data_IF_691074640746
#
_entry.id   IF_691074640746
#
_cell.length_a   1.000
_cell.length_b   1.000
_cell.length_c   1.000
_cell.angle_alpha   90.00
_cell.angle_beta   90.00
_cell.angle_gamma   90.00
#
_symmetry.space_group_name_H-M   'P 1'
#
loop_
_entity.id
_entity.type
_entity.pdbx_description
1 polymer ?
#
# COMPACT_ATOMS: atom_id res chain seq x y z
N UNK A 1 9.53 -6.85 -14.50
CA UNK A 1 9.43 -4.92 -13.83
C UNK A 1 8.02 -4.43 -14.11
N UNK A 2 7.38 -3.77 -13.35
CA UNK A 2 5.72 -3.49 -13.60
C UNK A 2 5.89 -2.04 -14.92
N UNK A 3 5.34 -1.87 -15.49
CA UNK A 3 5.35 -0.78 -16.08
C UNK A 3 4.90 0.74 -14.94
N UNK A 4 5.54 1.38 -15.07
CA UNK A 4 5.11 3.06 -14.99
C UNK A 4 3.56 3.15 -14.90
N UNK A 5 2.70 2.76 -15.83
CA UNK A 5 1.63 2.90 -15.71
C UNK A 5 0.58 1.97 -14.68
N UNK A 6 1.47 0.94 -14.70
CA UNK A 6 1.03 -0.34 -13.96
C UNK A 6 0.89 0.03 -12.25
N UNK A 7 2.13 0.93 -11.64
CA UNK A 7 2.52 1.41 -10.64
C UNK A 7 1.92 2.70 -10.08
N UNK A 8 1.09 3.27 -11.48
CA UNK A 8 0.43 4.41 -11.31
C UNK A 8 -1.25 4.11 -11.24
N UNK A 9 -1.33 2.93 -11.63
CA UNK A 9 -2.51 2.44 -11.37
C UNK A 9 -2.77 1.70 -9.96
N UNK A 10 -1.89 1.17 -9.77
CA UNK A 10 -1.79 0.26 -8.58
C UNK A 10 -2.03 1.37 -6.89
N UNK A 11 -1.12 2.42 -7.61
CA UNK A 11 -0.87 3.67 -6.18
C UNK A 11 -3.16 4.12 -6.08
N UNK A 12 -3.29 4.55 -7.23
CA UNK A 12 -4.51 4.72 -7.36
C UNK A 12 -5.56 3.54 -6.57
N UNK A 13 -5.65 2.81 -6.95
CA UNK A 13 -6.38 1.87 -6.36
C UNK A 13 -6.16 1.32 -5.09
N UNK A 14 -5.12 1.52 -4.49
CA UNK A 14 -4.95 1.42 -2.72
C UNK A 14 -5.54 2.70 -2.31
N UNK A 15 -4.71 3.97 -2.69
CA UNK A 15 -5.74 5.55 -2.56
C UNK A 15 -7.05 4.76 -2.35
N UNK A 16 -8.01 4.46 -3.16
CA UNK A 16 -9.12 4.72 -3.70
C UNK A 16 -9.54 3.44 -2.49
N UNK A 17 -8.73 2.64 -1.95
CA UNK A 17 -9.36 1.39 -1.35
C UNK A 17 -9.50 2.01 0.31
N UNK A 18 -8.48 2.75 0.64
CA UNK A 18 -8.16 3.49 1.54
C UNK A 18 -9.36 4.74 2.29
N UNK A 19 -9.87 5.33 1.12
CA UNK A 19 -10.81 6.35 1.10
C UNK A 19 -12.59 6.03 1.17
N UNK A 20 -12.66 5.00 0.36
CA UNK A 20 -13.61 3.79 0.59
C UNK A 20 -14.08 3.05 1.59
N UNK A 21 -12.75 2.22 2.44
CA UNK A 21 -12.63 1.30 3.55
C UNK A 21 -12.85 2.78 4.77
N UNK A 22 -12.44 4.12 4.99
CA UNK A 22 -12.97 5.10 5.97
C UNK A 22 -13.80 5.52 5.94
N UNK A 23 -14.63 5.95 4.32
CA UNK A 23 -15.57 6.83 4.19
C UNK A 23 -17.17 5.94 4.56
N UNK A 24 -17.40 4.60 4.50
CA UNK A 24 -18.14 3.47 3.80
C UNK A 24 -17.99 2.62 5.01
N UNK A 25 -17.50 2.39 5.47
CA UNK A 25 -17.32 1.19 6.36
C UNK A 25 -16.93 -0.26 6.45
N UNK A 26 -16.42 -0.26 4.65
CA UNK A 26 -16.03 -1.40 4.17
C UNK A 26 -15.14 -1.86 4.98
N UNK A 27 -14.61 -2.07 6.30
CA UNK A 27 -13.36 -2.63 7.43
C UNK A 27 -14.01 -3.08 8.40
N UNK A 28 -15.44 -3.00 8.44
CA UNK A 28 -15.88 -3.76 9.35
C UNK A 28 -15.89 -5.56 9.07
N UNK A 29 -15.03 -6.08 10.03
CA UNK A 29 -14.63 -7.61 9.80
C UNK A 29 -14.95 -8.23 9.01
N UNK A 30 -15.93 -8.85 8.33
CA UNK A 30 -16.16 -9.88 7.33
C UNK A 30 -16.18 -9.50 5.90
N UNK A 31 -15.31 -7.99 5.77
CA UNK A 31 -14.80 -7.77 4.40
C UNK A 31 -13.28 -8.08 4.20
N UNK A 32 -12.74 -8.20 5.36
CA UNK A 32 -11.41 -8.54 5.73
C UNK A 32 -10.64 -9.56 4.86
N UNK A 33 -11.41 -10.93 4.99
CA UNK A 33 -10.76 -11.98 4.25
C UNK A 33 -11.12 -11.66 2.38
N UNK A 34 -11.80 -10.77 2.08
CA UNK A 34 -11.24 -10.51 0.54
C UNK A 34 -10.39 -9.33 0.08
N UNK A 35 -10.22 -7.87 1.35
CA UNK A 35 -9.18 -7.23 1.41
C UNK A 35 -7.54 -7.37 1.76
N UNK A 36 -7.61 -8.89 1.97
CA UNK A 36 -6.17 -8.91 2.22
C UNK A 36 -5.55 -9.81 0.95
N UNK A 37 -6.42 -10.92 0.26
CA UNK A 37 -5.77 -11.00 -1.12
C UNK A 37 -5.85 -9.68 -2.26
N UNK A 38 -6.99 -9.23 -2.25
CA UNK A 38 -6.99 -7.58 -3.14
C UNK A 38 -5.61 -7.37 -2.71
N UNK A 39 -5.51 -6.56 -1.80
CA UNK A 39 -3.98 -6.41 -1.69
C UNK A 39 -2.60 -6.61 -1.47
N UNK A 40 -2.53 -8.12 -1.68
CA UNK A 40 -1.68 -9.27 -2.01
C UNK A 40 -1.42 -8.90 -3.56
N UNK A 41 -2.44 -9.06 -4.36
CA UNK A 41 -2.64 -9.15 -5.75
C UNK A 41 -2.15 -7.63 -6.26
N UNK A 42 -2.45 -6.63 -5.54
CA UNK A 42 -1.93 -5.24 -6.23
C UNK A 42 -0.76 -4.93 -6.01
N UNK A 43 -0.30 -5.12 -4.83
CA UNK A 43 0.83 -5.38 -4.73
C UNK A 43 2.51 -6.63 -5.45
N UNK A 44 1.67 -7.69 -5.29
CA UNK A 44 2.49 -8.59 -6.27
C UNK A 44 3.36 -8.21 -7.39
N UNK A 45 2.22 -7.34 -8.07
CA UNK A 45 2.53 -6.12 -9.65
C UNK A 45 3.08 -4.96 -9.33
N UNK A 46 3.46 -4.59 -7.82
CA UNK A 46 4.02 -3.17 -7.80
C UNK A 46 5.36 -3.32 -7.08
N UNK A 47 6.34 -2.68 -7.15
CA UNK A 47 7.29 -2.07 -6.33
C UNK A 47 7.13 -0.89 -5.09
N UNK A 48 6.06 0.03 -5.63
CA UNK A 48 5.95 1.58 -4.97
C UNK A 48 5.92 0.90 -3.68
N UNK A 49 6.61 2.20 -2.94
CA UNK A 49 6.17 2.60 -1.48
C UNK A 49 5.44 4.13 -1.22
N UNK A 50 5.61 3.91 0.01
CA UNK A 50 4.45 5.29 0.45
C UNK A 50 5.43 5.62 1.92
N UNK A 51 5.63 7.28 1.80
CA UNK A 51 6.53 7.88 3.17
C UNK A 51 5.25 7.76 4.05
N UNK A 52 6.38 7.55 5.45
CA UNK A 52 5.32 7.98 6.85
C UNK A 52 4.32 8.83 6.58
N UNK A 53 4.71 9.87 6.06
CA UNK A 53 3.61 11.20 5.80
C UNK A 53 2.68 10.54 5.03
N UNK A 54 2.70 9.95 4.55
CA UNK A 54 1.05 9.25 3.78
C UNK A 54 0.28 8.10 4.40
N UNK A 55 1.40 7.16 4.93
CA UNK A 55 1.05 6.01 5.47
C UNK A 55 0.21 6.44 6.62
N UNK A 56 0.21 7.68 7.26
CA UNK A 56 -0.64 7.98 8.74
C UNK A 56 -1.97 8.37 8.14
N UNK A 57 -2.37 8.58 7.08
CA UNK A 57 -3.47 9.00 6.28
C UNK A 57 -4.55 7.72 6.11
N UNK A 58 -3.41 6.56 6.11
CA UNK A 58 -4.56 5.39 5.32
C UNK A 58 -5.10 4.55 6.82
N UNK A 59 -6.37 3.80 6.57
CA UNK A 59 -6.94 2.95 7.93
C UNK A 59 -5.74 2.21 8.39
N UNK A 60 -5.56 2.06 9.56
CA UNK A 60 -4.95 0.83 10.25
C UNK A 60 -4.60 -0.37 9.52
N UNK A 61 -5.56 -0.85 9.06
CA UNK A 61 -5.55 -1.94 8.22
C UNK A 61 -4.54 -1.82 7.34
N UNK A 62 -5.03 -1.18 6.07
CA UNK A 62 -4.19 -1.29 4.86
C UNK A 62 -2.74 -0.15 5.55
N UNK A 63 -2.65 0.72 6.42
CA UNK A 63 -1.21 1.01 6.86
C UNK A 63 -0.33 -0.30 7.24
N UNK A 64 -0.88 -1.38 7.91
CA UNK A 64 -0.18 -2.18 8.34
C UNK A 64 0.54 -2.75 7.38
N UNK A 65 -0.19 -3.57 6.74
CA UNK A 65 -0.11 -4.10 5.24
C UNK A 65 0.98 -3.70 4.29
N UNK A 66 0.93 -2.29 4.24
CA UNK A 66 1.60 -1.31 3.54
C UNK A 66 3.01 -1.29 4.04
N UNK A 67 3.10 -1.08 5.20
CA UNK A 67 4.61 -0.68 6.13
C UNK A 67 5.25 -2.19 6.00
N UNK A 68 5.20 -3.01 6.01
CA UNK A 68 5.82 -4.55 6.06
C UNK A 68 6.16 -4.18 4.56
N UNK A 69 6.33 -3.37 4.03
CA UNK A 69 6.75 -3.44 1.75
C UNK A 69 7.76 -2.14 1.80
N UNK A 70 8.34 -1.83 3.42
CA UNK A 70 9.80 -0.83 3.45
C UNK A 70 10.47 -0.76 1.90
N UNK A 71 10.92 0.60 1.86
CA UNK A 71 11.15 0.99 0.92
C UNK A 71 12.97 0.36 0.43
N UNK A 72 13.02 -0.68 -0.19
CA UNK A 72 14.40 -0.84 -1.17
C UNK A 72 15.31 -0.15 -0.96
N UNK A 73 14.87 1.18 -2.28
CA UNK A 73 15.77 2.22 -2.29
C UNK A 73 15.97 3.18 -1.12
N UNK A 74 15.69 3.53 0.11
CA UNK A 74 15.72 4.17 0.91
C UNK A 74 16.59 3.38 1.68
N UNK A 75 16.13 2.26 1.57
CA UNK A 75 17.50 1.11 2.63
C UNK A 75 19.03 1.19 1.54
N UNK A 76 18.74 1.06 0.37
CA UNK A 76 20.32 1.42 -0.56
C UNK A 76 21.00 2.74 -0.28
N UNK A 77 20.00 3.54 -0.16
CA UNK A 77 20.29 5.44 0.32
C UNK A 77 21.09 5.21 1.45
N UNK A 78 20.65 4.63 2.42
CA UNK A 78 21.19 4.84 3.89
C UNK A 78 22.28 3.75 3.95
N UNK A 79 22.36 2.31 3.69
CA UNK A 79 23.45 2.12 3.18
C UNK A 79 24.64 2.24 2.56
N UNK A 80 24.59 3.60 1.65
CA UNK A 80 25.55 4.23 1.14
C UNK A 80 25.70 5.08 1.81
N UNK A 81 24.99 5.90 2.66
CA UNK A 81 25.78 6.90 3.40
C UNK A 81 26.61 6.11 5.07
N UNK A 82 26.17 5.02 4.70
CA UNK A 82 27.26 4.07 5.45
C UNK A 82 29.05 4.23 5.22
#
# INVERSE_FOLDING_TARGET
EPSELTETLNRICIVSLAIMSKTRGIGELDNFLYLQPLLEQILAASQHTWSEKTLRHFPPMIREFLKVRMDKRGQVIQAWQQ
#
